data_IF_365554880420
#
_entry.id   IF_365554880420
#
_cell.length_a   1.000
_cell.length_b   1.000
_cell.length_c   1.000
_cell.angle_alpha   90.00
_cell.angle_beta   90.00
_cell.angle_gamma   90.00
#
_symmetry.space_group_name_H-M   'P 1'
#
loop_
_entity.id
_entity.type
_entity.pdbx_description
1 polymer ?
#
# COMPACT_ATOMS: atom_id res chain seq x y z
N UNK A 1 9.49 2.35 -19.28
CA UNK A 1 8.77 2.57 -17.98
C UNK A 1 7.21 3.21 -18.53
N UNK A 2 7.06 3.50 -19.75
CA UNK A 2 5.65 4.33 -20.30
C UNK A 2 4.19 3.70 -19.31
N UNK A 3 4.21 2.30 -19.84
CA UNK A 3 3.15 1.82 -19.20
C UNK A 3 3.18 1.63 -17.61
N UNK A 4 3.72 1.30 -16.89
CA UNK A 4 3.91 1.67 -14.94
C UNK A 4 3.21 3.04 -14.84
N UNK A 5 4.07 4.05 -15.81
CA UNK A 5 3.81 5.58 -15.67
C UNK A 5 2.35 5.61 -15.89
N UNK A 6 1.23 5.35 -17.15
CA UNK A 6 0.56 5.31 -17.49
C UNK A 6 -0.78 4.72 -15.90
N UNK A 7 -0.19 3.63 -15.57
CA UNK A 7 -1.24 2.58 -13.99
C UNK A 7 -1.07 3.52 -13.15
N UNK A 8 0.35 4.13 -13.10
CA UNK A 8 0.47 5.26 -11.88
C UNK A 8 -0.79 6.59 -11.75
N UNK A 9 -0.79 7.26 -13.01
CA UNK A 9 -1.06 7.91 -13.21
C UNK A 9 -3.29 7.61 -13.32
N UNK A 10 -3.10 6.50 -13.52
CA UNK A 10 -4.36 6.08 -13.45
C UNK A 10 -5.27 6.28 -11.44
N UNK A 11 -4.08 5.18 -11.33
CA UNK A 11 -4.60 5.03 -9.46
C UNK A 11 -4.61 6.41 -9.21
N UNK A 12 -3.40 7.22 -9.53
CA UNK A 12 -3.41 8.38 -8.65
C UNK A 12 -4.62 9.53 -8.92
N UNK A 13 -5.45 8.98 -9.89
CA UNK A 13 -6.62 10.27 -10.44
C UNK A 13 -8.08 10.01 -9.84
N UNK A 14 -7.69 8.42 -9.29
CA UNK A 14 -8.96 7.85 -8.68
C UNK A 14 -9.04 7.33 -7.58
N UNK A 15 -7.97 6.69 -6.63
CA UNK A 15 -7.59 6.34 -5.52
C UNK A 15 -7.48 7.37 -4.84
N UNK A 16 -8.47 7.68 -4.02
CA UNK A 16 -8.15 8.59 -2.28
C UNK A 16 -6.34 8.63 -2.09
N UNK A 17 -6.14 9.58 -1.68
CA UNK A 17 -4.92 10.06 -1.32
C UNK A 17 -4.36 8.75 0.53
N UNK A 18 -5.60 9.16 0.83
CA UNK A 18 -5.43 8.08 2.38
C UNK A 18 -5.66 6.60 1.74
N UNK A 19 -5.95 6.19 1.15
CA UNK A 19 -6.10 4.71 0.61
C UNK A 19 -4.84 4.47 0.00
N UNK A 20 -4.55 5.22 -1.14
CA UNK A 20 -3.08 5.28 -1.56
C UNK A 20 -2.13 4.87 -0.28
N UNK A 21 -2.02 5.54 0.65
CA UNK A 21 -1.02 5.80 1.36
C UNK A 21 -1.19 4.52 2.24
N UNK A 22 -2.43 4.13 2.52
CA UNK A 22 -2.52 2.48 2.95
C UNK A 22 -2.08 1.36 2.52
N UNK A 23 -2.42 1.47 0.88
CA UNK A 23 -1.80 0.12 0.11
C UNK A 23 -0.67 0.61 0.04
N UNK A 24 -0.35 1.61 -0.38
CA UNK A 24 1.30 1.64 -0.61
C UNK A 24 2.37 1.06 0.33
N UNK A 25 2.29 1.85 1.33
CA UNK A 25 2.81 1.18 2.76
C UNK A 25 2.44 -0.10 3.37
N UNK A 26 1.47 -0.52 3.13
CA UNK A 26 1.51 -1.90 3.58
C UNK A 26 1.65 -2.93 2.27
N UNK A 27 1.58 -2.76 1.07
CA UNK A 27 2.13 -3.77 -0.06
C UNK A 27 3.58 -3.53 0.43
N UNK A 28 4.25 -2.58 0.36
CA UNK A 28 5.76 -2.46 0.40
C UNK A 28 6.39 -2.96 1.31
N UNK A 29 5.53 -3.01 2.58
CA UNK A 29 6.30 -3.13 3.86
C UNK A 29 6.21 -4.84 3.57
N UNK A 30 5.44 -5.95 2.99
CA UNK A 30 4.61 -6.86 3.03
C UNK A 30 5.70 -7.95 1.89
N UNK A 31 5.65 -6.91 1.20
CA UNK A 31 6.86 -7.44 0.09
C UNK A 31 8.47 -6.97 0.12
N UNK A 32 8.55 -6.20 1.33
CA UNK A 32 10.11 -5.88 1.78
C UNK A 32 10.58 -5.10 0.59
N UNK A 33 10.16 -4.13 -0.01
CA UNK A 33 10.75 -3.19 -0.34
C UNK A 33 10.85 -1.82 0.06
N UNK A 34 12.03 -1.96 0.01
CA UNK A 34 12.91 -1.15 1.50
C UNK A 34 12.50 0.55 0.28
N UNK A 35 13.49 0.05 -0.90
CA UNK A 35 13.09 1.07 -1.53
C UNK A 35 11.55 1.90 -1.67
N UNK A 36 10.55 1.25 -1.55
CA UNK A 36 9.44 1.71 -2.13
C UNK A 36 8.57 2.39 -0.80
N UNK A 37 9.30 1.17 0.26
CA UNK A 37 8.25 1.72 1.53
C UNK A 37 9.30 3.34 2.18
N UNK A 38 10.08 3.83 2.10
CA UNK A 38 10.78 4.90 2.37
C UNK A 38 10.70 6.28 1.70
N UNK A 39 10.47 5.39 0.40
CA UNK A 39 9.27 6.76 -0.70
C UNK A 39 8.11 6.83 0.29
N UNK A 40 7.32 5.66 0.64
CA UNK A 40 5.90 6.03 0.50
C UNK A 40 5.58 6.61 1.94
N UNK A 41 6.86 6.55 3.19
CA UNK A 41 6.61 6.81 4.73
C UNK A 41 6.90 8.89 4.38
N UNK A 42 7.91 8.92 3.86
CA UNK A 42 7.76 10.30 3.17
C UNK A 42 6.94 11.44 2.61
N UNK A 43 6.49 10.22 1.93
CA UNK A 43 5.41 10.99 1.02
C UNK A 43 3.86 11.34 2.17
N UNK A 44 4.07 10.33 2.71
CA UNK A 44 2.64 10.32 4.02
C UNK A 44 2.79 10.81 4.69
N UNK A 45 4.15 11.29 4.97
CA UNK A 45 4.56 12.72 6.39
C UNK A 45 4.54 13.63 5.71
N UNK A 46 4.81 14.13 4.54
CA UNK A 46 4.21 15.48 3.67
C UNK A 46 3.05 15.45 3.50
N UNK A 47 2.50 14.72 3.47
CA UNK A 47 0.33 14.60 3.67
C UNK A 47 -0.58 14.65 5.13
N UNK A 48 1.19 14.67 5.84
CA UNK A 48 0.53 15.05 7.29
C UNK A 48 0.40 13.98 8.27
N UNK A 49 0.54 12.45 8.21
CA UNK A 49 0.24 11.52 8.58
C UNK A 49 1.67 11.22 9.60
N UNK A 50 1.36 11.46 10.76
CA UNK A 50 2.50 10.71 12.06
C UNK A 50 2.91 9.34 11.59
N UNK A 51 3.89 8.98 12.86
CA UNK A 51 4.88 7.68 12.27
C UNK A 51 4.08 6.62 13.12
N UNK A 52 2.94 7.13 14.02
CA UNK A 52 2.29 5.90 14.54
C UNK A 52 1.11 5.45 13.31
N UNK A 53 0.91 6.55 12.56
CA UNK A 53 -0.12 6.30 11.54
C UNK A 53 0.58 5.24 10.60
N UNK A 54 1.64 5.64 10.33
CA UNK A 54 2.52 5.20 9.00
C UNK A 54 2.96 3.62 9.81
N UNK A 55 3.32 3.28 10.97
CA UNK A 55 3.49 2.34 11.59
C UNK A 55 1.97 1.01 11.50
N UNK A 56 1.45 2.11 12.17
CA UNK A 56 0.40 0.77 12.11
C UNK A 56 -0.59 0.38 10.50
N UNK A 57 -0.32 1.45 9.55
CA UNK A 57 -0.27 0.63 8.18
C UNK A 57 0.25 -0.14 7.46
N UNK A 58 1.87 -0.29 8.62
CA UNK A 58 2.95 -1.29 7.87
C UNK A 58 2.06 -2.87 8.61
N UNK A 59 2.04 -2.73 9.65
CA UNK A 59 1.50 -3.85 10.41
C UNK A 59 0.03 -4.29 11.16
N UNK A 60 -0.96 -3.58 10.24
CA UNK A 60 -2.21 -3.21 10.67
C UNK A 60 -2.59 -4.54 11.27
N UNK A 61 -2.56 -5.67 11.22
CA UNK A 61 -2.68 -6.24 11.93
C UNK A 61 -2.66 -6.55 13.54
N UNK A 62 -1.45 -6.13 13.84
CA UNK A 62 -1.18 -5.41 15.27
C UNK A 62 -1.93 -4.65 15.79
N UNK A 63 -2.62 -3.50 15.32
CA UNK A 63 -2.88 -2.67 15.35
C UNK A 63 -4.44 -2.51 14.67
N UNK A 64 -5.34 -3.45 14.53
CA UNK A 64 -6.53 -3.55 14.12
C UNK A 64 -7.55 -2.37 14.87
N UNK A 65 -7.56 -2.47 16.07
CA UNK A 65 -8.51 -1.78 16.70
C UNK A 65 -7.92 -0.13 16.76
N UNK A 66 -6.76 0.41 16.51
CA UNK A 66 -6.78 1.86 16.25
C UNK A 66 -6.95 2.55 14.56
N UNK A 67 -7.69 1.16 13.75
CA UNK A 67 -8.57 1.46 12.41
C UNK A 67 -9.51 1.29 12.56
N UNK A 68 -10.48 2.09 11.67
CA UNK A 68 -11.46 2.38 11.28
C UNK A 68 -12.28 0.65 10.61
N UNK A 69 -13.38 0.50 10.32
CA UNK A 69 -13.50 -0.89 9.36
C UNK A 69 -13.34 -0.79 8.50
N UNK A 70 -13.73 0.81 7.60
CA UNK A 70 -12.95 1.04 6.16
C UNK A 70 -11.34 0.62 5.65
N UNK A 71 -11.07 1.24 6.66
CA UNK A 71 -9.52 1.16 6.54
C UNK A 71 -8.99 -0.41 6.45
N UNK A 72 -9.64 -1.21 7.65
CA UNK A 72 -9.14 -2.55 7.78
C UNK A 72 -9.79 -3.04 6.48
N UNK A 73 -10.60 -2.92 6.11
CA UNK A 73 -10.76 -3.79 4.53
C UNK A 73 -10.25 -3.27 3.44
N UNK A 74 -9.59 -2.17 3.15
CA UNK A 74 -8.65 -1.59 2.43
C UNK A 74 -7.37 -2.23 2.98
N UNK A 75 -6.64 -2.50 3.95
CA UNK A 75 -5.51 -3.11 4.31
C UNK A 75 -5.66 -4.70 4.03
N UNK A 76 -6.66 -5.05 4.88
CA UNK A 76 -6.76 -6.46 4.54
C UNK A 76 -7.03 -7.22 2.56
N UNK A 77 -7.92 -6.23 2.50
CA UNK A 77 -7.91 -6.23 0.85
C UNK A 77 -6.70 -6.28 -0.03
N UNK A 78 -5.57 -5.28 0.40
CA UNK A 78 -4.31 -5.31 0.20
C UNK A 78 -3.04 -6.42 0.37
N UNK A 79 -3.37 -7.22 1.39
CA UNK A 79 -2.77 -8.39 1.91
C UNK A 79 -3.28 -9.64 1.00
N UNK A 80 -4.48 -9.46 0.60
CA UNK A 80 -5.48 -10.70 -0.22
C UNK A 80 -4.42 -10.63 -1.26
N UNK A 81 -5.02 -9.16 -2.24
CA UNK A 81 -4.78 -9.14 -3.29
C UNK A 81 -2.63 -9.12 -4.01
N UNK A 82 -1.75 -9.40 -2.61
CA UNK A 82 -0.68 -8.93 -2.84
C UNK A 82 -0.04 -10.91 -2.85
N UNK A 83 -0.66 -11.74 -1.80
CA UNK A 83 -0.74 -12.53 -1.73
C UNK A 83 -1.31 -14.04 -2.44
N UNK A 84 -1.88 -13.48 -3.39
CA UNK A 84 -2.80 -14.05 -4.61
C UNK A 84 -2.01 -15.88 -4.62
N UNK A 85 -2.90 -16.68 -4.08
CA UNK A 85 -2.52 -17.86 -4.16
C UNK A 85 -3.63 -18.90 -4.34
N UNK A 86 -4.23 -18.61 -5.63
CA UNK A 86 -5.52 -19.27 -5.80
C UNK A 86 -6.75 -18.23 -6.40
N UNK A 87 -7.85 -18.58 -6.65
CA UNK A 87 -8.75 -18.19 -6.86
C UNK A 87 -9.92 -17.82 -5.24
N UNK A 88 -9.62 -18.74 -4.36
CA UNK A 88 -10.27 -17.91 -3.00
C UNK A 88 -9.22 -17.12 -2.50
N UNK A 89 -8.27 -16.58 -2.90
CA UNK A 89 -7.70 -15.36 -2.37
C UNK A 89 -7.93 -14.09 -1.63
N UNK A 90 -9.23 -14.17 -2.59
CA UNK A 90 -10.50 -12.90 -2.19
C UNK A 90 -11.53 -13.49 -2.03
N UNK A 91 -11.97 -13.88 -0.74
CA UNK A 91 -13.20 -14.17 -0.59
C UNK A 91 -14.31 -13.27 -0.59
N UNK A 92 -15.62 -13.61 -0.82
CA UNK A 92 -16.81 -12.92 -1.25
C UNK A 92 -16.84 -11.39 0.17
N UNK A 93 -16.82 -12.61 0.75
CA UNK A 93 -17.21 -11.45 2.34
C UNK A 93 -15.72 -10.08 2.32
N UNK A 94 -14.39 -10.61 2.02
CA UNK A 94 -13.85 -9.75 2.28
C UNK A 94 -13.88 -8.47 0.71
N UNK A 95 -14.65 -9.13 -0.18
CA UNK A 95 -14.76 -8.49 -1.25
C UNK A 95 -16.06 -7.49 -1.35
N UNK A 96 -16.73 -8.02 -0.66
CA UNK A 96 -18.09 -7.75 -0.26
C UNK A 96 -18.26 -6.27 0.35
N UNK A 97 -16.96 -6.46 1.65
CA UNK A 97 -16.82 -5.36 2.77
C UNK A 97 -16.30 -4.18 2.02
N UNK A 98 -15.07 -4.40 1.42
CA UNK A 98 -14.72 -3.12 0.32
C UNK A 98 -15.52 -2.82 -0.49
N UNK A 99 -16.64 -3.72 -1.08
CA UNK A 99 -17.87 -2.91 -2.22
C UNK A 99 -18.51 -1.97 -1.06
N UNK A 100 -19.07 -2.49 0.15
CA UNK A 100 -19.68 -2.02 1.31
C UNK A 100 -19.21 -0.43 1.57
N UNK A 101 -17.67 -0.13 2.01
CA UNK A 101 -17.01 1.29 1.91
C UNK A 101 -16.34 1.67 0.79
N UNK A 102 -16.40 1.02 -0.41
CA UNK A 102 -16.05 2.06 -1.83
C UNK A 102 -16.92 1.89 -2.88
N UNK A 103 -17.87 0.96 -3.04
CA UNK A 103 -18.40 0.72 -3.86
C UNK A 103 -17.79 0.16 -5.47
N UNK A 104 -18.51 -0.52 -5.71
CA UNK A 104 -17.96 -1.66 -6.83
C UNK A 104 -16.51 -0.84 -7.84
N UNK A 105 -17.01 0.46 -8.25
CA UNK A 105 -16.37 1.10 -8.69
C UNK A 105 -14.85 1.67 -8.19
N UNK A 106 -14.98 1.88 -6.65
CA UNK A 106 -14.03 2.26 -5.60
C UNK A 106 -13.14 0.50 -5.72
N UNK A 107 -13.93 -0.53 -5.65
CA UNK A 107 -13.27 -1.72 -5.35
C UNK A 107 -11.76 -2.29 -6.48
N UNK A 108 -12.85 -1.96 -7.80
CA UNK A 108 -11.88 -2.09 -8.88
C UNK A 108 -10.75 -0.63 -8.82
N UNK A 109 -10.87 -0.14 -8.58
CA UNK A 109 -9.74 1.17 -8.64
C UNK A 109 -8.40 0.74 -7.13
N UNK A 110 -9.07 0.44 -6.19
CA UNK A 110 -8.04 -0.29 -5.41
C UNK A 110 -7.57 -1.60 -5.63
N UNK A 111 -8.10 -2.41 -6.94
CA UNK A 111 -7.36 -3.56 -7.30
C UNK A 111 -6.50 -3.31 -8.29
N UNK A 112 -6.38 -1.74 -9.14
CA UNK A 112 -5.39 -1.17 -9.53
C UNK A 112 -4.36 -0.81 -9.45
N UNK A 113 -4.57 0.14 -8.05
CA UNK A 113 -3.30 0.50 -7.31
C UNK A 113 -2.55 -0.01 -6.59
N UNK A 114 -3.14 -1.77 -5.83
CA UNK A 114 -2.56 -2.69 -5.37
C UNK A 114 -1.70 -3.42 -6.28
N UNK A 115 -1.95 -3.60 -7.76
CA UNK A 115 -1.34 -4.17 -8.37
C UNK A 115 -0.53 -3.44 -8.97
N UNK A 116 -0.71 -2.03 -9.51
CA UNK A 116 0.59 -0.94 -9.68
C UNK A 116 1.72 -0.99 -8.74
N UNK A 117 1.47 -0.96 -7.27
CA UNK A 117 2.18 -0.95 -6.22
C UNK A 117 3.15 -2.60 -6.03
N UNK A 118 2.15 -3.08 -6.35
CA UNK A 118 3.01 -4.22 -6.24
C UNK A 118 4.01 -4.66 -7.56
N UNK A 119 4.01 -3.91 -8.69
CA UNK A 119 4.74 -4.29 -9.95
C UNK A 119 6.11 -3.56 -9.42
N UNK A 120 5.74 -1.76 -8.95
CA UNK A 120 6.77 -0.79 -8.49
C UNK A 120 7.52 -1.66 -7.48
N UNK A 121 7.32 -2.44 -6.64
CA UNK A 121 7.75 -3.19 -5.54
C UNK A 121 9.06 -4.06 -6.21
N UNK A 122 8.29 -5.43 -6.72
CA UNK A 122 8.96 -6.01 -8.28
C UNK A 122 10.40 -5.53 -8.72
N UNK A 123 9.83 -4.32 -9.51
CA UNK A 123 10.77 -3.35 -10.41
C UNK A 123 11.94 -2.71 -9.65
N UNK A 124 11.81 -2.42 -8.11
CA UNK A 124 12.49 -1.74 -7.63
C UNK A 124 13.47 -2.52 -6.67
N UNK A 125 12.78 -4.12 -6.14
CA UNK A 125 13.89 -4.92 -5.77
C UNK A 125 14.20 -5.63 -6.85
N UNK A 126 13.83 -6.27 -8.12
CA UNK A 126 15.10 -6.92 -8.91
C UNK A 126 15.95 -5.87 -9.46
N UNK A 127 15.77 -4.74 -9.59
CA UNK A 127 16.86 -3.30 -9.77
C UNK A 127 17.77 -2.78 -8.95
N UNK A 128 17.42 -3.90 -7.73
CA UNK A 128 18.17 -3.11 -6.45
C UNK A 128 18.42 -1.72 -6.58
N UNK A 129 17.43 -1.27 -6.37
CA UNK A 129 16.82 0.24 -6.05
C UNK A 129 17.45 0.59 -4.63
N UNK A 130 18.44 1.79 -4.49
CA UNK A 130 18.88 1.82 -3.30
C UNK A 130 18.30 2.99 -2.77
N UNK A 131 17.60 3.09 -1.61
CA UNK A 131 16.64 3.88 -0.97
C UNK A 131 18.01 5.67 -0.77
N UNK A 132 18.91 5.43 -0.77
CA UNK A 132 19.61 6.48 -0.68
C UNK A 132 20.00 7.66 -1.42
N UNK A 133 19.43 6.93 -3.09
CA UNK A 133 19.01 8.00 -3.97
C UNK A 133 18.23 8.88 -3.76
N UNK A 134 16.82 8.59 -2.82
CA UNK A 134 15.68 9.25 -2.48
C UNK A 134 16.12 10.71 -1.99
N UNK A 135 15.61 11.97 -2.41
CA UNK A 135 15.66 13.34 -1.99
C UNK A 135 14.27 13.46 -0.78
N UNK A 136 14.73 13.80 0.12
CA UNK A 136 14.18 14.55 1.33
C UNK A 136 13.45 13.49 2.42
N UNK A 137 14.38 12.28 2.58
CA UNK A 137 14.01 11.22 3.30
C UNK A 137 14.45 12.09 4.77
N UNK A 138 13.73 11.49 5.66
CA UNK A 138 14.76 11.43 7.36
C UNK A 138 14.73 9.82 7.54
N UNK A 139 15.96 9.88 9.13
CA UNK A 139 16.03 8.76 9.33
C UNK A 139 14.88 7.76 9.64
N UNK A 140 13.75 7.86 10.25
CA UNK A 140 12.57 7.21 10.30
C UNK A 140 12.51 6.50 9.03
N UNK A 141 12.58 7.28 7.77
CA UNK A 141 11.87 6.68 6.74
C UNK A 141 12.57 5.50 6.29
N UNK A 142 14.10 5.27 6.55
CA UNK A 142 15.41 4.06 6.08
C UNK A 142 14.73 2.90 7.21
N UNK A 143 13.99 2.93 8.14
CA UNK A 143 14.15 2.00 9.39
C UNK A 143 13.39 0.89 8.49
N UNK A 144 14.07 -0.58 9.07
CA UNK A 144 13.15 -1.26 8.38
C UNK A 144 11.36 -1.86 8.53
N UNK A 145 10.76 -2.13 7.76
CA UNK A 145 9.10 -2.36 8.54
C UNK A 145 9.27 -2.77 9.76
N UNK A 146 8.32 -2.56 10.71
CA UNK A 146 8.15 -3.57 11.96
C UNK A 146 7.49 -4.35 11.62
N UNK A 147 8.17 -5.70 11.07
CA UNK A 147 8.24 -6.87 11.12
C UNK A 147 7.26 -7.65 12.09
N UNK A 148 6.08 -8.13 12.45
CA UNK A 148 5.87 -8.84 12.83
C UNK A 148 5.22 -10.28 12.23
#
# INVERSE_FOLDING_TARGET
>A
MAPMLALEAYSRARVSREDSHLIRLRVSAVNGCRYCLAMHRRDARKDGWNEARIAVSENWPAHAEGLSPAERAVLAFADAVTHIDGEDSVPDELWDEVVRHRGEGGAGQLVMEIVTINAWNRIAIATRKDPATLRGLVPSDLEPATRR
#
